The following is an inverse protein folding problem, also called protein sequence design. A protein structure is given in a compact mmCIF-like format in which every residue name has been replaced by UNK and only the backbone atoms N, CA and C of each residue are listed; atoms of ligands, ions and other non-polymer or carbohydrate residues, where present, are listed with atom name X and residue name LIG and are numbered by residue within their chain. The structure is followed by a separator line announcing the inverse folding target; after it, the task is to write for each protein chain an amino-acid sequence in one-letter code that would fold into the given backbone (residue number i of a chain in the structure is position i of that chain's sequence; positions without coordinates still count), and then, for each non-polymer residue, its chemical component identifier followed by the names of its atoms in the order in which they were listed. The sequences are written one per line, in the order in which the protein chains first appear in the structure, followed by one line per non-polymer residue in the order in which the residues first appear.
data_IF_133984678481
#
_entry.id   IF_133984678481
#
_cell.length_a   1.000
_cell.length_b   1.000
_cell.length_c   1.000
_cell.angle_alpha   90.00
_cell.angle_beta   90.00
_cell.angle_gamma   90.00
#
_symmetry.space_group_name_H-M   'P 1'
#
loop_
_entity.id
_entity.type
_entity.pdbx_description
1 polymer ?
#
# COMPACT_ATOMS: atom_id res chain seq x y z
N UNK A 1 21.54 -72.99 -18.59
CA UNK A 1 20.57 -72.68 -18.96
C UNK A 1 19.77 -71.35 -17.88
N UNK A 2 18.81 -70.62 -18.41
CA UNK A 2 18.56 -69.31 -17.89
C UNK A 2 17.38 -69.63 -16.93
N UNK A 3 17.72 -68.90 -15.74
CA UNK A 3 16.88 -68.56 -14.74
C UNK A 3 15.15 -67.66 -15.02
N UNK A 4 14.44 -68.44 -15.29
CA UNK A 4 12.96 -67.46 -15.43
C UNK A 4 12.23 -67.35 -13.71
N UNK A 5 12.44 -65.94 -13.43
CA UNK A 5 11.15 -66.15 -12.09
C UNK A 5 10.43 -64.84 -12.84
N UNK A 6 9.47 -65.31 -12.31
CA UNK A 6 7.86 -65.23 -11.97
C UNK A 6 7.86 -63.69 -11.90
N UNK A 7 7.67 -62.45 -12.77
CA UNK A 7 7.06 -61.55 -12.57
C UNK A 7 6.00 -61.54 -12.41
N UNK A 8 5.79 -61.16 -11.06
CA UNK A 8 4.72 -60.16 -10.26
C UNK A 8 3.65 -59.25 -10.95
N UNK A 9 2.86 -59.64 -10.72
CA UNK A 9 1.82 -58.35 -10.99
C UNK A 9 2.21 -57.01 -11.12
N UNK A 10 2.70 -56.32 -12.08
CA UNK A 10 2.91 -54.79 -12.26
C UNK A 10 1.88 -53.76 -11.24
N UNK A 11 2.25 -52.43 -10.34
CA UNK A 11 1.54 -52.16 -8.99
C UNK A 11 0.28 -51.39 -10.00
N UNK A 12 -1.18 -51.77 -9.35
CA UNK A 12 -2.31 -50.77 -9.58
C UNK A 12 -2.04 -49.76 -10.12
N UNK A 13 -2.66 -49.70 -11.57
CA UNK A 13 -2.70 -48.24 -12.42
C UNK A 13 -3.15 -47.45 -11.20
N UNK A 14 -2.50 -45.76 -10.91
CA UNK A 14 -3.25 -44.89 -10.67
C UNK A 14 -3.68 -44.02 -11.80
N UNK A 15 -4.78 -43.63 -11.95
CA UNK A 15 -5.05 -42.86 -13.74
C UNK A 15 -4.02 -41.51 -13.57
N UNK A 16 -4.34 -41.08 -12.35
CA UNK A 16 -3.70 -39.56 -11.69
C UNK A 16 -2.11 -39.64 -12.59
N UNK A 17 -1.43 -40.64 -12.61
CA UNK A 17 0.38 -40.78 -13.05
C UNK A 17 0.52 -40.24 -14.29
N UNK A 18 -0.85 -40.60 -15.37
CA UNK A 18 -0.33 -40.06 -17.02
C UNK A 18 -0.88 -38.55 -17.34
N UNK A 19 -1.14 -37.81 -16.40
CA UNK A 19 -1.89 -36.15 -16.34
C UNK A 19 -0.95 -35.09 -15.80
N UNK A 20 0.14 -35.83 -15.31
CA UNK A 20 1.26 -34.74 -14.70
C UNK A 20 2.45 -34.79 -15.50
N UNK A 21 2.53 -33.16 -16.24
CA UNK A 21 3.87 -33.01 -16.45
C UNK A 21 4.65 -32.44 -15.71
N UNK A 22 5.96 -33.18 -15.94
CA UNK A 22 6.82 -32.90 -15.03
C UNK A 22 8.54 -33.12 -15.20
N UNK A 23 9.32 -32.19 -14.88
CA UNK A 23 10.84 -32.43 -14.96
C UNK A 23 11.93 -33.43 -14.04
N UNK A 24 10.65 -33.98 -13.30
CA UNK A 24 11.36 -34.36 -12.49
C UNK A 24 10.62 -36.17 -11.47
N UNK A 25 11.39 -36.96 -12.29
CA UNK A 25 10.71 -38.37 -12.66
C UNK A 25 10.16 -39.52 -11.30
N UNK A 26 11.31 -38.90 -10.62
CA UNK A 26 11.10 -39.73 -8.96
C UNK A 26 9.38 -39.45 -8.29
N UNK A 27 8.91 -40.49 -7.63
CA UNK A 27 7.62 -40.82 -7.59
C UNK A 27 7.75 -41.63 -5.79
N UNK A 28 7.24 -41.27 -4.85
CA UNK A 28 7.47 -41.91 -3.57
C UNK A 28 6.07 -41.95 -2.63
N UNK A 29 5.95 -43.06 -3.01
CA UNK A 29 4.09 -43.97 -2.49
C UNK A 29 4.26 -43.76 -1.18
N UNK A 30 5.12 -43.95 -0.33
CA UNK A 30 5.17 -43.86 1.58
C UNK A 30 5.65 -42.59 1.77
N UNK A 31 5.26 -41.96 2.98
CA UNK A 31 6.06 -41.10 4.18
C UNK A 31 7.42 -41.59 4.61
N UNK A 32 7.16 -43.06 4.98
CA UNK A 32 8.31 -43.21 5.28
C UNK A 32 9.57 -44.00 4.64
N UNK A 33 9.14 -43.41 2.98
CA UNK A 33 10.48 -44.24 2.13
C UNK A 33 11.08 -42.00 1.85
N UNK A 34 10.40 -41.40 2.23
CA UNK A 34 10.68 -39.91 1.93
C UNK A 34 12.00 -39.73 2.78
N UNK A 35 12.92 -40.35 3.38
CA UNK A 35 13.32 -39.97 4.78
C UNK A 35 13.68 -38.99 5.47
N UNK A 36 12.05 -39.24 6.23
CA UNK A 36 11.59 -37.18 6.45
C UNK A 36 12.25 -37.70 7.94
N UNK A 37 12.55 -37.04 9.15
CA UNK A 37 12.83 -36.75 10.41
C UNK A 37 11.73 -38.00 11.17
N UNK A 38 12.02 -38.65 11.99
CA UNK A 38 10.97 -39.44 13.07
C UNK A 38 10.40 -38.64 13.61
N UNK A 39 10.36 -37.26 14.13
CA UNK A 39 9.06 -36.49 14.52
C UNK A 39 8.79 -36.26 13.78
N UNK A 40 8.79 -35.61 12.70
CA UNK A 40 7.83 -34.65 11.90
C UNK A 40 7.01 -36.25 11.10
N UNK A 41 7.86 -37.17 10.80
CA UNK A 41 6.54 -38.38 10.55
C UNK A 41 5.48 -38.70 11.69
N UNK A 42 6.44 -38.63 12.71
CA UNK A 42 5.13 -39.28 13.76
C UNK A 42 3.98 -38.14 13.73
N UNK A 43 4.19 -36.42 13.20
CA UNK A 43 3.53 -35.66 13.41
C UNK A 43 2.37 -35.82 12.24
N UNK A 44 2.99 -36.03 10.93
CA UNK A 44 1.88 -36.69 9.69
C UNK A 44 1.29 -37.82 10.24
N UNK A 45 1.91 -38.94 10.39
CA UNK A 45 0.54 -39.65 10.92
C UNK A 45 -0.26 -39.32 12.29
N UNK A 46 0.33 -38.60 12.91
CA UNK A 46 -0.68 -38.31 14.32
C UNK A 46 -1.72 -36.99 13.78
N UNK A 47 -1.48 -36.52 12.77
CA UNK A 47 -2.47 -35.58 11.80
C UNK A 47 -3.72 -36.40 11.32
N UNK A 48 -3.21 -37.62 10.92
CA UNK A 48 -4.63 -38.39 9.96
C UNK A 48 -3.77 -38.23 8.69
N UNK A 49 -2.83 -38.42 8.45
CA UNK A 49 -2.32 -38.98 6.94
C UNK A 49 -1.20 -40.22 7.08
N UNK A 50 -2.32 -40.78 6.04
CA UNK A 50 -1.84 -42.33 6.61
C UNK A 50 -0.77 -42.61 4.58
N UNK A 51 -1.25 -41.94 3.75
CA UNK A 51 -0.72 -42.36 2.35
C UNK A 51 -0.59 -40.75 1.60
N UNK A 52 0.47 -40.26 1.02
CA UNK A 52 1.10 -39.23 0.16
C UNK A 52 -0.11 -39.07 -0.91
N UNK A 53 -0.65 -37.80 -1.21
CA UNK A 53 -1.62 -37.59 -2.34
C UNK A 53 -0.56 -37.61 -3.59
N UNK A 54 -1.19 -38.00 -4.87
CA UNK A 54 -0.27 -37.59 -6.15
C UNK A 54 0.48 -36.26 -6.46
N UNK A 55 0.18 -35.18 -5.91
CA UNK A 55 1.21 -34.29 -5.36
C UNK A 55 2.39 -33.91 -4.52
N UNK A 56 1.83 -34.79 -3.45
CA UNK A 56 2.97 -35.04 -2.30
C UNK A 56 4.23 -35.87 -2.25
N UNK A 57 3.32 -37.28 -3.00
CA UNK A 57 4.54 -38.49 -3.80
C UNK A 57 5.73 -37.72 -4.78
N UNK A 58 5.03 -36.87 -5.34
CA UNK A 58 6.23 -36.12 -6.50
C UNK A 58 7.02 -34.74 -5.57
N UNK A 59 6.08 -34.18 -4.94
CA UNK A 59 6.67 -32.55 -4.62
C UNK A 59 7.76 -32.49 -3.25
N UNK A 60 7.33 -33.42 -2.55
CA UNK A 60 7.79 -33.49 -0.94
C UNK A 60 9.62 -33.75 -1.57
N UNK A 61 9.90 -34.65 -1.62
CA UNK A 61 11.29 -35.06 -2.00
C UNK A 61 11.99 -33.87 -2.95
N UNK A 62 11.75 -32.82 -3.84
CA UNK A 62 12.57 -32.27 -5.00
C UNK A 62 12.45 -30.75 -3.89
N UNK A 63 11.60 -30.73 -2.76
CA UNK A 63 11.16 -29.59 -2.12
C UNK A 63 12.32 -29.47 -1.12
N UNK A 64 12.26 -31.05 -0.46
CA UNK A 64 13.58 -31.17 1.14
C UNK A 64 14.68 -31.55 0.54
N UNK A 65 14.94 -31.45 -0.70
CA UNK A 65 16.49 -31.57 -1.08
C UNK A 65 17.06 -30.17 -2.09
N UNK A 66 16.53 -28.90 -1.23
CA UNK A 66 16.34 -27.59 -1.17
C UNK A 66 16.53 -26.78 -2.98
N UNK A 67 15.73 -28.18 -4.12
CA UNK A 67 15.37 -27.24 -5.06
C UNK A 67 14.13 -26.41 -4.83
N UNK A 68 14.39 -25.23 -6.33
CA UNK A 68 12.90 -24.52 -5.84
C UNK A 68 11.91 -25.40 -6.49
N UNK A 69 10.94 -25.22 -6.39
CA UNK A 69 9.62 -26.03 -7.25
C UNK A 69 8.32 -25.43 -7.69
N UNK A 70 7.41 -25.49 -8.40
CA UNK A 70 6.57 -25.03 -9.07
C UNK A 70 5.71 -26.36 -8.67
N UNK A 71 4.27 -26.26 -7.62
CA UNK A 71 3.18 -27.49 -7.89
C UNK A 71 2.45 -26.63 -8.10
N UNK A 72 1.47 -27.10 -9.68
CA UNK A 72 0.25 -26.59 -9.91
C UNK A 72 -0.84 -28.02 -9.28
N UNK A 73 -1.65 -27.61 -8.67
CA UNK A 73 -2.53 -28.76 -8.37
C UNK A 73 -3.72 -28.07 -8.09
N UNK A 74 -5.05 -28.59 -7.92
CA UNK A 74 -5.92 -28.34 -7.86
C UNK A 74 -6.75 -28.17 -5.82
N UNK A 75 -7.88 -27.57 -5.85
CA UNK A 75 -8.13 -27.12 -4.18
C UNK A 75 -8.14 -28.47 -3.50
N UNK A 76 -7.88 -28.49 -2.19
CA UNK A 76 -7.90 -30.35 -1.74
C UNK A 76 -6.79 -31.04 -1.92
N UNK A 77 -5.98 -31.11 -2.97
CA UNK A 77 -5.14 -32.01 -3.06
C UNK A 77 -3.66 -32.41 -2.07
N UNK A 78 -3.92 -31.62 -1.25
CA UNK A 78 -3.16 -31.59 0.39
C UNK A 78 -1.63 -30.82 -0.43
N UNK A 79 -1.45 -29.78 -1.32
CA UNK A 79 -0.87 -29.10 -1.21
C UNK A 79 0.01 -27.97 0.00
N UNK A 80 -0.98 -27.99 0.61
CA UNK A 80 -0.58 -26.95 2.02
C UNK A 80 0.47 -28.14 2.69
N UNK A 81 -0.30 -29.19 2.87
CA UNK A 81 0.77 -30.55 3.90
C UNK A 81 1.88 -30.35 2.87
N UNK A 82 2.16 -30.42 1.50
CA UNK A 82 3.15 -31.19 0.50
C UNK A 82 4.42 -29.75 1.32
N UNK A 83 3.87 -28.18 1.14
CA UNK A 83 5.09 -27.32 2.00
C UNK A 83 5.33 -27.51 3.26
N UNK A 84 4.59 -27.78 4.41
CA UNK A 84 4.24 -27.05 5.27
C UNK A 84 5.33 -28.50 5.88
N UNK A 85 5.29 -30.22 5.43
CA UNK A 85 5.81 -31.37 5.76
C UNK A 85 7.71 -30.36 4.95
N UNK A 86 7.83 -30.07 3.64
CA UNK A 86 8.93 -29.51 3.60
C UNK A 86 9.62 -28.42 4.07
N UNK A 87 9.18 -27.47 4.77
CA UNK A 87 9.30 -26.55 5.59
C UNK A 87 9.88 -26.87 7.04
N UNK A 88 8.98 -27.97 7.71
CA UNK A 88 9.05 -28.64 8.93
C UNK A 88 10.43 -29.70 8.85
N UNK A 89 10.81 -29.57 7.29
CA UNK A 89 12.08 -30.76 7.40
C UNK A 89 13.24 -30.21 7.32
N UNK A 90 13.04 -28.99 6.95
CA UNK A 90 14.11 -28.34 6.35
C UNK A 90 14.95 -27.62 7.66
N UNK A 91 14.17 -26.96 8.40
CA UNK A 91 14.13 -26.22 9.63
C UNK A 91 14.83 -26.85 11.04
N UNK A 92 15.82 -25.78 11.35
CA UNK A 92 17.01 -26.30 12.61
C UNK A 92 16.15 -25.70 13.86
N UNK A 93 15.37 -26.71 14.94
CA UNK A 93 15.24 -26.22 15.58
C UNK A 93 16.03 -25.91 16.68
N UNK A 94 17.11 -25.65 16.83
CA UNK A 94 17.67 -25.22 17.89
C UNK A 94 18.09 -23.34 17.51
N UNK A 95 17.94 -23.57 16.69
CA UNK A 95 17.80 -21.85 15.80
C UNK A 95 16.34 -20.87 15.81
N UNK A 96 16.47 -20.36 17.19
CA UNK A 96 15.29 -19.05 17.32
C UNK A 96 15.04 -18.47 16.34
N UNK A 97 15.14 -18.20 15.30
CA UNK A 97 15.10 -17.54 14.14
C UNK A 97 14.54 -17.59 13.09
N UNK A 98 13.48 -16.70 12.50
CA UNK A 98 13.01 -17.18 11.18
C UNK A 98 13.66 -17.88 10.13
N UNK A 99 13.26 -19.49 9.83
CA UNK A 99 13.77 -19.82 8.83
C UNK A 99 13.11 -20.31 7.67
N UNK A 100 12.22 -20.33 7.86
CA UNK A 100 10.95 -20.04 6.43
C UNK A 100 9.76 -18.84 6.48
N UNK A 101 9.49 -18.35 5.56
CA UNK A 101 8.34 -18.14 5.21
C UNK A 101 7.53 -18.20 4.29
N UNK A 102 6.27 -17.99 4.75
CA UNK A 102 4.96 -18.41 3.66
C UNK A 102 4.12 -17.50 3.25
N UNK A 103 3.61 -17.08 2.27
CA UNK A 103 2.76 -16.11 1.65
C UNK A 103 1.42 -16.62 1.43
N UNK A 104 0.29 -16.02 1.79
CA UNK A 104 -1.10 -16.38 1.42
C UNK A 104 -1.57 -15.13 1.16
N UNK A 105 -2.76 -15.37 0.19
CA UNK A 105 -3.74 -14.70 -0.15
C UNK A 105 -4.38 -13.91 0.97
N UNK A 106 -5.20 -14.32 2.14
CA UNK A 106 -5.92 -14.30 2.79
C UNK A 106 -5.31 -14.48 4.51
N UNK A 107 -6.12 -13.79 4.97
CA UNK A 107 -5.79 -13.93 6.85
C UNK A 107 -5.91 -15.59 7.15
N UNK A 108 -6.97 -15.89 7.17
CA UNK A 108 -8.26 -17.04 7.04
C UNK A 108 -6.95 -18.12 6.66
N UNK A 109 -6.41 -18.16 5.02
CA UNK A 109 -5.31 -19.21 4.68
C UNK A 109 -4.35 -19.14 5.52
N UNK A 110 -3.85 -18.07 5.76
CA UNK A 110 -2.65 -17.71 6.82
C UNK A 110 -2.09 -18.48 8.11
N UNK A 111 -3.55 -18.00 8.46
CA UNK A 111 -4.25 -18.77 10.09
C UNK A 111 -4.44 -20.57 10.12
N UNK A 112 -4.91 -20.88 8.65
CA UNK A 112 -5.40 -22.18 8.36
C UNK A 112 -3.74 -23.27 8.61
N UNK A 113 -3.01 -22.46 7.49
CA UNK A 113 -1.28 -22.89 7.33
C UNK A 113 -0.59 -22.93 8.77
N UNK A 114 -0.54 -21.52 9.20
CA UNK A 114 -0.35 -21.61 10.48
C UNK A 114 -0.64 -23.19 11.62
N UNK A 115 -1.93 -23.67 11.41
CA UNK A 115 -2.29 -24.67 12.42
C UNK A 115 -1.67 -25.63 11.76
N UNK A 116 -2.02 -25.78 10.62
CA UNK A 116 -1.40 -27.31 9.93
C UNK A 116 0.44 -27.35 10.41
N UNK A 117 0.66 -26.37 10.18
CA UNK A 117 2.76 -25.97 10.27
C UNK A 117 2.62 -26.48 12.32
N UNK A 118 1.94 -25.94 12.80
CA UNK A 118 2.30 -25.97 14.23
C UNK A 118 1.54 -27.96 14.37
N UNK A 119 0.76 -28.78 13.67
CA UNK A 119 0.31 -29.63 14.00
C UNK A 119 1.25 -30.86 13.58
N UNK A 120 1.82 -30.63 12.60
CA UNK A 120 2.71 -31.45 11.98
C UNK A 120 3.98 -31.20 12.65
N UNK A 121 4.38 -30.27 13.09
CA UNK A 121 5.43 -30.04 13.56
C UNK A 121 5.78 -29.95 15.34
N UNK A 122 4.33 -30.61 15.83
CA UNK A 122 4.49 -30.80 17.00
C UNK A 122 5.58 -31.94 18.19
N UNK A 123 5.84 -32.73 17.86
CA UNK A 123 6.58 -33.32 18.24
C UNK A 123 8.04 -33.18 18.04
N UNK A 124 8.22 -31.74 17.31
CA UNK A 124 9.65 -31.56 17.01
C UNK A 124 9.81 -29.92 17.65
N UNK A 125 8.93 -29.23 18.97
CA UNK A 125 8.85 -28.28 19.20
C UNK A 125 9.14 -27.57 18.18
N UNK A 126 8.55 -27.31 17.38
CA UNK A 126 8.99 -26.12 16.12
C UNK A 126 7.83 -25.02 16.34
N UNK A 127 7.95 -23.87 15.62
CA UNK A 127 7.34 -22.54 16.46
C UNK A 127 7.02 -22.04 14.92
N UNK A 128 5.70 -21.55 14.84
CA UNK A 128 5.05 -20.73 13.76
C UNK A 128 4.46 -19.53 14.38
N UNK A 129 4.21 -18.59 13.75
CA UNK A 129 3.60 -17.47 13.60
C UNK A 129 2.79 -17.07 12.53
N UNK A 130 1.52 -16.48 12.42
CA UNK A 130 0.73 -16.05 11.30
C UNK A 130 0.61 -14.43 11.79
N UNK A 131 1.92 -13.68 10.87
CA UNK A 131 1.51 -12.46 10.58
C UNK A 131 0.74 -12.17 9.60
N UNK A 132 -0.43 -11.69 10.25
CA UNK A 132 -2.20 -10.91 9.43
C UNK A 132 -2.65 -9.53 9.51
N UNK A 133 -3.29 -9.34 8.94
CA UNK A 133 -3.56 -7.46 9.08
C UNK A 133 -4.79 -7.86 9.67
N UNK A 134 -4.76 -6.97 10.72
CA UNK A 134 -5.80 -6.33 11.65
C UNK A 134 -5.76 -7.01 12.93
N UNK A 135 -4.87 -7.83 13.62
CA UNK A 135 -4.30 -8.10 14.78
C UNK A 135 -3.56 -7.23 15.25
N UNK A 136 -3.29 -6.99 16.12
CA UNK A 136 -2.23 -6.24 17.59
C UNK A 136 -0.82 -6.18 17.04
N UNK A 137 -0.51 -5.16 16.10
CA UNK A 137 0.93 -5.08 15.77
C UNK A 137 1.82 -5.09 16.96
N UNK A 138 1.56 -4.58 18.13
CA UNK A 138 2.45 -5.11 19.62
C UNK A 138 2.74 -6.59 19.80
N UNK A 139 1.43 -7.51 19.51
CA UNK A 139 1.50 -8.92 19.82
C UNK A 139 2.54 -9.37 18.46
N UNK A 140 2.40 -9.29 17.57
CA UNK A 140 3.54 -9.56 16.38
C UNK A 140 4.96 -9.63 16.76
N UNK A 141 4.82 -8.44 17.14
CA UNK A 141 6.41 -7.33 17.54
C UNK A 141 7.01 -8.59 18.69
N UNK A 142 6.35 -8.64 20.02
CA UNK A 142 6.79 -9.41 21.12
C UNK A 142 6.64 -10.77 20.43
N UNK A 143 6.39 -11.25 19.68
CA UNK A 143 6.26 -12.99 19.01
C UNK A 143 7.47 -13.39 18.58
N UNK A 144 7.17 -12.34 17.32
CA UNK A 144 8.57 -12.24 16.47
C UNK A 144 9.73 -12.26 17.32
N UNK A 145 10.08 -11.42 18.14
CA UNK A 145 11.07 -10.73 18.98
C UNK A 145 11.60 -12.50 19.90
N UNK A 146 10.57 -12.90 20.19
CA UNK A 146 10.78 -14.24 20.83
C UNK A 146 11.35 -15.12 20.48
N UNK A 147 11.88 -14.78 18.89
CA UNK A 147 12.06 -16.18 18.20
C UNK A 147 11.57 -17.04 17.81
N UNK A 148 10.66 -17.48 16.15
CA UNK A 148 10.22 -18.50 15.41
C UNK A 148 10.74 -19.29 14.51
N UNK A 149 10.24 -20.25 14.16
CA UNK A 149 10.89 -20.89 12.86
C UNK A 149 10.42 -20.89 11.87
N UNK A 150 9.04 -20.74 11.82
CA UNK A 150 8.01 -20.20 10.49
C UNK A 150 7.45 -18.87 10.87
N UNK A 151 7.41 -18.12 9.62
CA UNK A 151 6.12 -17.35 9.67
C UNK A 151 5.07 -17.12 8.87
N UNK A 152 4.28 -17.53 8.81
CA UNK A 152 3.02 -17.01 7.60
C UNK A 152 2.32 -15.83 7.41
N UNK A 153 1.88 -15.38 6.80
CA UNK A 153 1.41 -14.32 6.52
C UNK A 153 0.71 -13.94 5.16
N UNK A 154 0.08 -12.68 5.75
CA UNK A 154 -0.58 -11.97 4.06
C UNK A 154 0.68 -10.87 3.54
N UNK A 155 1.51 -10.83 2.13
CA UNK A 155 1.78 -10.23 1.71
C UNK A 155 2.76 -8.87 2.27
N UNK A 156 1.37 -7.85 2.59
CA UNK A 156 1.47 -6.68 2.94
C UNK A 156 1.79 -6.76 4.87
N UNK A 157 0.96 -7.13 5.46
CA UNK A 157 1.76 -7.13 6.77
C UNK A 157 2.89 -8.01 7.11
N UNK A 158 3.80 -9.12 6.45
CA UNK A 158 4.95 -9.62 6.66
C UNK A 158 5.90 -8.04 6.20
N UNK A 159 5.93 -7.68 4.89
CA UNK A 159 6.19 -6.41 4.78
C UNK A 159 6.73 -5.66 5.71
N UNK A 160 5.28 -5.19 6.30
CA UNK A 160 5.71 -3.85 7.11
C UNK A 160 6.48 -4.61 8.55
N UNK A 161 6.54 -5.74 8.46
CA UNK A 161 6.97 -6.55 10.29
C UNK A 161 8.82 -6.66 10.12
N UNK A 162 9.38 -6.85 8.83
CA UNK A 162 10.34 -6.71 8.00
C UNK A 162 10.61 -5.08 8.06
N UNK A 163 9.81 -4.52 7.18
CA UNK A 163 10.32 -2.86 7.62
C UNK A 163 11.23 -2.37 8.51
N UNK A 164 9.91 -2.62 10.01
CA UNK A 164 10.07 -1.94 10.78
C UNK A 164 11.30 -3.43 11.75
N UNK A 165 12.03 -3.76 11.24
CA UNK A 165 12.92 -4.77 11.73
C UNK A 165 12.20 -5.87 12.99
N UNK A 166 11.41 -6.34 12.95
CA UNK A 166 10.63 -7.01 13.75
C UNK A 166 11.03 -8.70 13.42
N UNK A 167 10.70 -8.97 11.83
CA UNK A 167 11.09 -10.31 11.24
C UNK A 167 12.32 -10.00 10.67
N UNK A 168 13.64 -10.22 11.25
CA UNK A 168 15.04 -10.43 10.66
C UNK A 168 15.00 -11.39 9.67
N UNK A 169 15.33 -11.35 8.17
CA UNK A 169 15.27 -12.20 7.07
C UNK A 169 16.56 -12.95 6.76
N UNK A 170 17.31 -13.00 7.76
CA UNK A 170 18.88 -13.05 7.26
C UNK A 170 18.80 -14.70 7.52
N UNK A 171 18.12 -15.30 8.36
CA UNK A 171 18.21 -16.88 8.39
C UNK A 171 17.00 -17.25 7.82
N UNK A 172 16.17 -16.74 6.76
CA UNK A 172 14.99 -17.26 5.94
C UNK A 172 15.89 -18.18 4.71
N UNK A 173 15.85 -19.46 4.51
CA UNK A 173 16.15 -20.90 4.18
C UNK A 173 15.25 -20.51 2.63
N UNK A 174 13.84 -20.96 3.38
CA UNK A 174 12.54 -21.13 2.68
C UNK A 174 11.66 -19.85 2.44
N UNK A 175 11.55 -19.85 1.09
CA UNK A 175 10.58 -18.82 0.83
C UNK A 175 9.29 -19.64 -0.01
N UNK A 176 7.85 -19.12 0.51
CA UNK A 176 7.35 -20.21 0.28
C UNK A 176 5.68 -19.76 -0.32
N UNK A 177 5.02 -19.62 -1.82
CA UNK A 177 4.01 -18.73 -2.25
C UNK A 177 2.46 -19.78 -2.26
N UNK A 178 1.59 -19.73 -1.45
CA UNK A 178 0.66 -20.22 -1.59
C UNK A 178 -0.52 -19.75 -2.49
N UNK A 179 -1.59 -20.53 -3.03
CA UNK A 179 -2.44 -20.02 -3.56
C UNK A 179 -1.78 -18.70 -4.53
N UNK A 180 -0.54 -18.79 -5.12
CA UNK A 180 -0.16 -17.56 -5.96
C UNK A 180 -0.51 -16.92 -7.07
N UNK A 181 -1.93 -17.55 -7.75
CA UNK A 181 -2.36 -16.93 -8.60
C UNK A 181 -3.33 -15.92 -8.18
N UNK A 182 -4.24 -16.76 -6.96
CA UNK A 182 -5.11 -15.60 -6.33
C UNK A 182 -4.33 -14.39 -5.77
N UNK A 183 -2.94 -14.76 -5.23
CA UNK A 183 -2.07 -13.44 -4.66
C UNK A 183 -1.88 -12.54 -5.74
N UNK A 184 -2.04 -13.11 -7.14
CA UNK A 184 -1.35 -12.11 -8.05
C UNK A 184 -2.55 -11.73 -8.45
N UNK A 185 -3.93 -12.27 -8.88
CA UNK A 185 -4.99 -11.59 -9.06
C UNK A 185 -5.67 -10.13 -8.16
N UNK A 186 -5.17 -10.79 -6.88
CA UNK A 186 -5.24 -9.44 -5.83
C UNK A 186 -4.51 -7.95 -5.80
N UNK A 187 -3.46 -8.14 -6.96
CA UNK A 187 -2.35 -7.02 -6.84
C UNK A 187 -1.47 -7.46 -5.94
N UNK A 188 -1.11 -8.08 -5.46
CA UNK A 188 0.53 -8.79 -4.37
C UNK A 188 1.64 -8.35 -4.84
N UNK A 189 1.51 -8.53 -6.43
CA UNK A 189 2.76 -9.01 -7.29
C UNK A 189 3.96 -7.91 -6.40
N UNK A 190 3.83 -6.37 -6.35
CA UNK A 190 4.74 -5.56 -6.51
C UNK A 190 5.64 -6.07 -4.31
N UNK A 191 4.24 -6.50 -3.83
CA UNK A 191 4.47 -6.84 -2.51
C UNK A 191 5.28 -8.06 -2.35
N UNK A 192 4.48 -9.32 -2.81
CA UNK A 192 5.60 -10.43 -3.30
C UNK A 192 7.18 -9.94 -3.39
N UNK A 193 7.22 -8.91 -4.81
CA UNK A 193 8.51 -8.14 -4.64
C UNK A 193 9.34 -7.81 -3.91
N UNK A 194 9.04 -7.05 -3.01
CA UNK A 194 9.47 -6.10 -1.94
C UNK A 194 9.57 -6.90 -1.00
N UNK A 195 9.22 -7.97 -0.26
CA UNK A 195 9.48 -9.07 0.78
C UNK A 195 10.66 -10.07 0.14
N UNK A 196 10.59 -10.16 -1.15
CA UNK A 196 11.48 -11.21 -1.28
C UNK A 196 12.94 -10.33 -1.77
N UNK A 197 12.96 -8.92 -2.08
CA UNK A 197 14.38 -8.52 -1.79
C UNK A 197 14.85 -8.38 -0.62
N UNK A 198 14.27 -8.84 0.49
CA UNK A 198 14.64 -8.27 1.64
C UNK A 198 15.30 -9.85 2.28
N UNK A 199 15.26 -11.06 1.66
CA UNK A 199 15.50 -12.47 1.36
C UNK A 199 17.28 -12.80 1.16
N UNK A 200 18.12 -13.85 1.64
CA UNK A 200 19.18 -14.29 1.59
C UNK A 200 19.10 -14.11 -0.02
N UNK A 201 20.12 -14.13 -1.39
CA UNK A 201 20.54 -14.55 -2.05
C UNK A 201 20.31 -15.88 -2.81
N UNK A 202 20.22 -16.86 -1.72
CA UNK A 202 20.05 -18.21 -1.42
C UNK A 202 19.31 -18.92 -1.14
N UNK A 203 18.41 -18.32 -0.89
CA UNK A 203 16.94 -19.08 -0.39
C UNK A 203 16.16 -19.54 -1.29
N UNK A 204 15.64 -21.00 -1.08
CA UNK A 204 14.89 -21.59 -1.64
C UNK A 204 13.47 -20.94 -1.91
N UNK A 205 12.98 -21.02 -3.13
CA UNK A 205 11.38 -20.47 -3.39
C UNK A 205 10.43 -21.91 -3.76
N UNK A 206 9.32 -21.83 -3.11
CA UNK A 206 8.22 -22.94 -3.56
C UNK A 206 7.40 -22.12 -3.89
N UNK A 207 6.47 -22.50 -4.80
CA UNK A 207 5.53 -22.43 -5.42
C UNK A 207 4.15 -23.11 -6.00
N UNK A 208 2.93 -22.73 -5.30
CA UNK A 208 2.20 -23.52 -5.21
C UNK A 208 1.07 -22.61 -5.48
N UNK A 209 -0.26 -22.99 -6.58
CA UNK A 209 -0.79 -22.74 -7.43
C UNK A 209 -2.01 -23.43 -7.72
N UNK A 210 -3.15 -23.34 -8.45
CA UNK A 210 -4.38 -23.90 -8.78
C UNK A 210 -3.92 -23.97 -10.44
N UNK A 211 -3.78 -22.78 -11.14
CA UNK A 211 -3.91 -22.67 -12.09
C UNK A 211 -2.26 -21.55 -11.97
N UNK A 212 -1.58 -21.82 -14.10
CA UNK A 212 -0.43 -21.03 -14.26
C UNK A 212 -0.56 -20.02 -15.21
N UNK A 213 -1.12 -19.19 -14.86
CA UNK A 213 -1.46 -17.85 -16.07
C UNK A 213 0.45 -17.53 -15.77
N UNK A 214 -0.01 -16.67 -17.41
CA UNK A 214 1.42 -16.39 -17.83
C UNK A 214 2.20 -15.46 -16.28
N UNK A 215 1.10 -14.57 -15.93
CA UNK A 215 1.69 -13.76 -14.59
C UNK A 215 2.22 -14.30 -13.55
N UNK A 216 1.92 -15.87 -13.19
CA UNK A 216 2.25 -16.35 -11.98
C UNK A 216 4.09 -17.38 -13.05
N UNK A 217 4.23 -17.21 -14.07
CA UNK A 217 5.56 -17.54 -14.76
C UNK A 217 5.97 -16.72 -15.21
N UNK A 218 5.64 -15.37 -15.59
CA UNK A 218 6.51 -14.80 -14.67
C UNK A 218 7.41 -14.24 -13.70
N UNK A 219 6.47 -14.50 -12.43
CA UNK A 219 6.99 -14.27 -11.00
C UNK A 219 8.28 -15.68 -11.39
N UNK A 220 7.82 -16.46 -11.56
CA UNK A 220 8.50 -17.60 -11.24
C UNK A 220 9.82 -17.75 -12.35
N UNK A 221 10.19 -17.19 -13.18
CA UNK A 221 11.07 -16.54 -14.63
C UNK A 221 12.24 -15.60 -13.39
N UNK A 222 11.58 -14.66 -12.24
CA UNK A 222 12.57 -13.72 -11.62
C UNK A 222 12.93 -14.41 -10.41
N UNK A 223 12.07 -15.40 -9.73
CA UNK A 223 12.47 -15.17 -7.96
C UNK A 223 13.09 -17.03 -8.04
N UNK A 224 13.14 -18.22 -9.33
CA UNK A 224 13.59 -19.25 -9.31
C UNK A 224 14.60 -19.49 -10.22
N UNK A 225 15.29 -20.69 -9.93
CA UNK A 225 16.53 -21.10 -10.33
C UNK A 225 16.16 -22.48 -10.82
N UNK A 226 16.41 -22.69 -11.68
CA UNK A 226 16.10 -24.29 -12.56
C UNK A 226 15.02 -24.89 -11.74
N UNK A 227 13.52 -24.25 -11.84
CA UNK A 227 12.67 -25.00 -10.39
C UNK A 227 12.10 -26.44 -11.16
N UNK A 228 12.45 -27.57 -10.27
CA UNK A 228 11.13 -28.54 -10.46
C UNK A 228 9.64 -28.09 -10.80
N UNK A 229 9.17 -28.75 -11.94
CA UNK A 229 7.71 -28.19 -12.42
C UNK A 229 7.10 -29.30 -12.02
N UNK A 230 5.90 -29.25 -11.44
CA UNK A 230 4.67 -30.39 -11.43
C UNK A 230 3.90 -29.96 -12.01
N UNK A 231 3.31 -29.82 -12.83
CA UNK A 231 1.97 -29.06 -13.83
C UNK A 231 1.19 -30.58 -14.28
N UNK A 232 -0.16 -29.99 -14.03
CA UNK A 232 -1.32 -30.17 -14.16
C UNK A 232 -1.70 -30.45 -15.84
N UNK A 233 -1.62 -31.37 -16.59
CA UNK A 233 -2.21 -31.48 -18.15
C UNK A 233 -3.32 -30.51 -18.33
N UNK A 234 -3.49 -29.58 -19.07
CA UNK A 234 -4.32 -28.13 -19.43
C UNK A 234 -6.03 -28.43 -19.25
N UNK A 235 -5.88 -30.14 -19.70
CA UNK A 235 -7.57 -30.44 -20.18
C UNK A 235 -8.98 -30.83 -19.31
N UNK A 236 -8.29 -31.15 -17.73
CA UNK A 236 -9.32 -31.34 -16.65
C UNK A 236 -8.73 -30.33 -16.02
N UNK A 237 -9.08 -29.71 -15.51
CA UNK A 237 -9.52 -28.20 -13.95
C UNK A 237 -10.73 -28.91 -13.53
N UNK A 238 -11.46 -29.70 -13.83
CA UNK A 238 -12.33 -30.59 -13.37
C UNK A 238 -11.89 -30.87 -11.71
N UNK A 239 -12.45 -30.57 -11.01
CA UNK A 239 -12.35 -31.39 -9.69
C UNK A 239 -13.05 -33.28 -9.59
N UNK A 240 -12.31 -34.25 -9.94
CA UNK A 240 -13.01 -35.47 -9.97
C UNK A 240 -13.92 -35.47 -8.72
N UNK A 241 -14.66 -36.34 -8.57
CA UNK A 241 -15.94 -36.28 -7.49
C UNK A 241 -16.72 -35.22 -6.89
N UNK A 242 -15.96 -33.77 -7.98
CA UNK A 242 -17.55 -32.87 -7.99
C UNK A 242 -17.99 -33.01 -8.90
N UNK A 243 -19.96 -33.28 -9.01
CA UNK A 243 -20.21 -33.24 -9.91
C UNK A 243 -21.47 -31.92 -10.17
N UNK A 244 -21.03 -31.72 -11.31
CA UNK A 244 -21.93 -30.41 -11.62
C UNK A 244 -22.86 -29.89 -11.45
N UNK A 245 -23.42 -29.25 -11.63
CA UNK A 245 -25.25 -29.03 -11.85
C UNK A 245 -25.40 -27.56 -12.25
N UNK A 246 -26.47 -27.23 -12.87
CA UNK A 246 -26.84 -26.02 -13.26
C UNK A 246 -28.26 -26.16 -13.33
N UNK A 247 -29.24 -25.10 -12.80
CA UNK A 247 -30.56 -24.58 -12.85
C UNK A 247 -30.93 -23.22 -13.67
N UNK A 248 -31.43 -24.06 -14.76
CA UNK A 248 -31.71 -22.74 -16.17
C UNK A 248 -32.98 -21.63 -15.06
N UNK A 249 -32.55 -20.87 -14.46
CA UNK A 249 -33.90 -19.95 -14.05
C UNK A 249 -33.99 -18.56 -15.13
N UNK A 250 -35.63 -18.62 -15.88
CA UNK A 250 -35.41 -17.08 -16.44
C UNK A 250 -35.28 -16.24 -15.47
N UNK A 251 -35.68 -15.88 -14.35
CA UNK A 251 -35.49 -15.10 -13.46
C UNK A 251 -34.72 -14.52 -12.25
N UNK A 252 -34.46 -13.74 -12.16
CA UNK A 252 -33.26 -13.48 -10.98
C UNK A 252 -34.04 -13.27 -10.07
N UNK A 253 -35.53 -13.18 -9.89
CA UNK A 253 -36.07 -13.09 -8.75
C UNK A 253 -36.44 -14.49 -8.37
N UNK A 254 -36.68 -15.77 -9.06
CA UNK A 254 -36.69 -16.85 -9.03
C UNK A 254 -35.72 -17.90 -8.37
N UNK A 255 -34.61 -17.77 -8.30
CA UNK A 255 -33.15 -18.14 -7.56
C UNK A 255 -33.16 -18.19 -5.99
N UNK A 256 -34.50 -17.39 -5.60
CA UNK A 256 -34.43 -17.12 -4.14
C UNK A 256 -35.19 -18.26 -4.17
N UNK A 257 -36.41 -18.82 -4.31
CA UNK A 257 -37.11 -19.91 -4.31
C UNK A 257 -36.84 -21.20 -5.00
N UNK A 258 -36.27 -21.30 -6.15
CA UNK A 258 -35.50 -22.48 -6.07
C UNK A 258 -34.19 -22.45 -5.21
N UNK A 259 -33.86 -21.60 -4.63
CA UNK A 259 -32.72 -22.42 -3.50
C UNK A 259 -33.88 -22.94 -2.21
N UNK A 260 -34.55 -22.48 -1.90
CA UNK A 260 -35.09 -23.07 -0.75
C UNK A 260 -35.69 -23.98 -1.14
N UNK A 261 -36.43 -24.41 -2.21
CA UNK A 261 -36.46 -25.95 -2.96
C UNK A 261 -36.01 -26.88 -2.72
N UNK A 262 -34.62 -26.43 -2.94
CA UNK A 262 -33.35 -27.78 -2.81
C UNK A 262 -33.20 -27.89 -1.39
N UNK A 263 -32.87 -26.97 -0.66
CA UNK A 263 -33.12 -27.22 1.00
C UNK A 263 -34.03 -27.64 1.70
N UNK A 264 -35.37 -27.27 0.66
CA UNK A 264 -36.02 -28.78 1.48
C UNK A 264 -36.45 -30.31 0.59
N UNK A 265 -35.79 -30.51 -0.55
CA UNK A 265 -35.74 -32.01 -1.53
C UNK A 265 -34.27 -32.18 -0.83
N UNK A 266 -33.18 -31.59 -0.44
CA UNK A 266 -32.56 -32.33 -0.21
C UNK A 266 -31.86 -32.59 0.84
N UNK A 267 -31.09 -33.13 1.72
CA UNK A 267 -30.76 -33.29 3.22
C UNK A 267 -29.18 -33.08 3.03
N UNK A 268 -28.70 -31.51 2.84
CA UNK A 268 -27.61 -30.70 3.16
C UNK A 268 -27.40 -30.89 4.27
N UNK A 269 -26.24 -31.24 4.91
CA UNK A 269 -25.63 -31.08 6.19
C UNK A 269 -24.84 -30.17 6.37
N UNK A 270 -24.09 -29.45 5.31
CA UNK A 270 -23.46 -27.44 5.33
C UNK A 270 -23.05 -27.78 3.35
N UNK A 271 -23.37 -26.45 3.47
CA UNK A 271 -23.65 -25.76 1.96
C UNK A 271 -22.96 -24.10 2.03
N UNK A 272 -22.23 -23.89 0.80
CA UNK A 272 -21.38 -22.78 0.56
C UNK A 272 -22.02 -22.31 -0.46
N UNK A 273 -23.39 -20.95 -0.60
CA UNK A 273 -24.10 -19.70 -1.61
C UNK A 273 -22.92 -18.77 -1.74
N UNK A 274 -22.18 -18.55 -3.27
CA UNK A 274 -21.42 -17.72 -3.60
C UNK A 274 -22.87 -16.51 -4.18
N UNK A 275 -21.96 -15.34 -3.80
CA UNK A 275 -22.80 -14.31 -4.70
C UNK A 275 -21.67 -13.48 -4.75
N UNK A 276 -22.35 -13.21 -6.28
CA UNK A 276 -20.92 -11.59 -6.68
C UNK A 276 -20.98 -10.38 -6.18
N UNK A 277 -22.01 -9.98 -5.05
CA UNK A 277 -22.32 -9.08 -4.50
C UNK A 277 -22.30 -8.89 -3.29
N UNK A 278 -21.78 -8.19 -2.60
CA UNK A 278 -21.69 -7.84 -1.09
C UNK A 278 -23.50 -7.46 -0.77
N UNK A 279 -24.56 -6.77 -1.41
CA UNK A 279 -25.75 -6.21 -1.41
C UNK A 279 -26.50 -7.89 -1.66
N UNK A 280 -25.99 -8.50 -3.02
CA UNK A 280 -26.81 -9.71 -2.42
C UNK A 280 -26.44 -10.44 -1.43
N UNK A 281 -25.15 -10.71 -0.98
CA UNK A 281 -24.74 -11.20 0.37
C UNK A 281 -25.53 -10.83 1.44
N UNK A 282 -25.69 -9.50 1.61
CA UNK A 282 -26.77 -9.27 2.41
C UNK A 282 -28.43 -9.35 3.00
N UNK A 283 -28.47 -9.21 1.78
CA UNK A 283 -30.40 -9.16 1.18
C UNK A 283 -30.74 -11.14 1.08
N UNK A 284 -29.49 -12.23 0.64
CA UNK A 284 -29.80 -13.15 0.57
C UNK A 284 -29.94 -14.23 2.13
N UNK A 285 -29.01 -13.40 2.97
CA UNK A 285 -28.97 -13.85 4.15
C UNK A 285 -30.31 -13.43 5.37
N UNK A 286 -30.42 -12.22 4.57
CA UNK A 286 -32.34 -11.36 5.21
C UNK A 286 -33.21 -12.47 4.67
N UNK A 287 -33.28 -12.67 3.80
CA UNK A 287 -34.18 -13.59 2.97
C UNK A 287 -34.44 -15.46 3.24
N UNK A 288 -32.94 -15.69 3.75
CA UNK A 288 -33.02 -17.12 3.97
C UNK A 288 -33.64 -17.44 5.54
N UNK A 289 -33.49 -15.87 6.39
CA UNK A 289 -33.28 -15.83 7.54
C UNK A 289 -34.73 -15.54 7.94
N UNK A 290 -35.41 -14.76 6.94
CA UNK A 290 -37.04 -14.46 6.97
C UNK A 290 -37.81 -15.77 6.81
N UNK A 291 -37.23 -17.06 6.61
CA UNK A 291 -37.70 -18.11 6.45
C UNK A 291 -36.98 -19.46 6.86
N UNK A 292 -36.89 -18.82 8.49
CA UNK A 292 -36.38 -19.56 9.45
C UNK A 292 -35.27 -20.49 8.69
N UNK A 293 -34.36 -20.14 8.02
CA UNK A 293 -33.26 -20.91 7.67
C UNK A 293 -31.70 -20.17 8.83
N UNK A 294 -31.03 -21.20 9.15
CA UNK A 294 -29.89 -20.93 9.65
C UNK A 294 -28.56 -20.53 9.20
N UNK A 295 -28.58 -19.27 8.94
CA UNK A 295 -27.42 -18.87 7.96
C UNK A 295 -26.52 -17.71 8.65
N UNK A 296 -25.02 -17.98 8.41
CA UNK A 296 -23.65 -17.02 8.46
C UNK A 296 -23.21 -16.82 7.22
N UNK A 297 -22.99 -15.04 7.40
CA UNK A 297 -22.63 -14.30 6.23
C UNK A 297 -21.59 -14.42 6.32
N UNK A 298 -20.49 -14.71 5.37
CA UNK A 298 -18.76 -13.87 5.18
C UNK A 298 -18.75 -12.78 3.86
N UNK A 299 -18.58 -11.55 4.03
CA UNK A 299 -18.10 -10.79 3.55
C UNK A 299 -16.74 -10.34 3.61
N UNK A 300 -15.86 -10.44 2.38
CA UNK A 300 -14.33 -9.79 2.93
C UNK A 300 -14.82 -8.31 2.88
N UNK A 301 -13.83 -8.23 4.38
CA UNK A 301 -14.74 -6.18 5.21
C UNK A 301 -12.96 -6.07 4.86
N UNK A 302 -13.28 -5.20 3.52
CA UNK A 302 -12.31 -3.42 3.30
C UNK A 302 -13.03 -2.73 3.88
N UNK A 303 -14.29 -2.74 4.35
CA UNK A 303 -15.20 -1.50 4.21
C UNK A 303 -15.59 -0.95 5.25
N UNK A 304 -16.03 -1.90 6.10
CA UNK A 304 -16.36 -1.50 7.15
C UNK A 304 -15.58 -0.55 8.43
N UNK A 305 -14.10 -0.97 8.23
CA UNK A 305 -13.19 -0.06 9.33
C UNK A 305 -12.96 1.67 8.53
N UNK A 306 -13.48 1.53 6.92
CA UNK A 306 -13.19 2.79 6.51
C UNK A 306 -14.83 3.62 6.73
N UNK A 307 -15.85 3.51 6.44
CA UNK A 307 -16.89 4.17 6.87
C UNK A 307 -16.99 4.56 8.15
N UNK A 308 -16.50 3.20 9.44
CA UNK A 308 -16.70 3.90 10.57
C UNK A 308 -15.47 4.35 11.17
N UNK A 309 -14.58 4.39 10.47
CA UNK A 309 -13.38 5.45 10.47
C UNK A 309 -13.30 6.69 9.95
N UNK A 310 -13.74 6.67 8.97
CA UNK A 310 -13.76 8.15 8.48
C UNK A 310 -15.19 9.00 8.86
N UNK A 311 -16.59 8.64 9.77
CA UNK A 311 -17.14 9.20 10.28
C UNK A 311 -16.88 9.66 12.05
N UNK A 312 -16.09 8.29 12.18
CA UNK A 312 -15.68 9.47 13.83
C UNK A 312 -14.63 9.88 13.68
N UNK A 313 -12.93 9.60 12.67
CA UNK A 313 -12.44 11.00 12.86
C UNK A 313 -12.90 12.04 12.20
N UNK A 314 -14.08 12.62 11.16
CA UNK A 314 -14.75 13.71 10.90
C UNK A 314 -15.81 14.09 11.85
N UNK A 315 -16.28 13.75 12.77
CA UNK A 315 -17.36 14.28 13.67
C UNK A 315 -15.96 14.29 14.78
N UNK A 316 -15.37 13.88 14.85
CA UNK A 316 -14.32 14.09 16.42
C UNK A 316 -13.61 15.28 16.34
N UNK A 317 -12.94 15.29 14.97
CA UNK A 317 -11.92 16.32 14.32
C UNK A 317 -12.53 17.32 13.81
N UNK A 318 -13.93 17.19 13.28
CA UNK A 318 -14.42 18.68 13.19
C UNK A 318 -14.70 18.89 14.29
N UNK A 319 -15.48 18.16 15.15
CA UNK A 319 -15.88 19.33 16.41
C UNK A 319 -15.13 19.57 17.39
N UNK A 320 -13.78 18.47 17.45
CA UNK A 320 -12.82 19.11 18.30
C UNK A 320 -11.69 20.23 17.90
N UNK A 321 -11.37 20.50 16.52
CA UNK A 321 -11.09 21.54 15.80
C UNK A 321 -12.11 22.85 15.42
N UNK A 322 -13.09 22.14 15.40
CA UNK A 322 -13.82 23.20 15.20
C UNK A 322 -14.14 24.39 16.85
N UNK A 323 -14.69 23.73 17.94
CA UNK A 323 -14.97 24.46 18.70
C UNK A 323 -13.73 24.45 19.83
N UNK A 324 -12.48 23.81 19.73
CA UNK A 324 -11.08 24.11 20.67
C UNK A 324 -10.47 25.29 19.44
N UNK A 325 -10.59 25.14 18.28
CA UNK A 325 -9.93 26.37 17.81
C UNK A 325 -10.84 27.77 17.82
N UNK A 326 -11.83 27.58 17.30
CA UNK A 326 -13.13 29.27 17.86
C UNK A 326 -13.07 29.25 18.91
N UNK A 327 -13.02 28.55 19.68
CA UNK A 327 -13.31 29.32 21.48
C UNK A 327 -11.98 29.49 21.67
N UNK A 328 -10.61 29.12 21.98
CA UNK A 328 -9.51 29.30 22.04
C UNK A 328 -9.04 30.72 21.44
N UNK A 329 -9.14 30.82 20.30
CA UNK A 329 -8.54 31.46 19.48
C UNK A 329 -9.09 33.20 19.16
N UNK A 330 -10.51 32.57 19.50
CA UNK A 330 -11.30 33.92 19.65
C UNK A 330 -11.13 34.82 21.11
N UNK A 331 -11.20 33.95 21.72
CA UNK A 331 -11.08 34.30 23.55
C UNK A 331 -9.57 34.96 23.49
N UNK A 332 -8.80 33.96 23.10
CA UNK A 332 -7.38 34.58 23.60
C UNK A 332 -7.13 36.09 22.60
N UNK A 333 -7.46 35.58 21.49
CA UNK A 333 -7.08 37.06 20.88
C UNK A 333 -7.50 37.84 21.03
N UNK A 334 -9.39 37.80 21.37
CA UNK A 334 -9.81 39.59 21.78
C UNK A 334 -9.44 39.53 23.03
N UNK A 335 -9.67 38.85 23.91
CA UNK A 335 -8.91 39.17 24.91
C UNK A 335 -7.57 39.84 25.10
N UNK A 336 -7.00 39.45 24.83
CA UNK A 336 -5.17 39.93 24.60
C UNK A 336 -5.04 41.00 23.68
N UNK A 337 -5.38 41.29 22.62
CA UNK A 337 -6.06 42.53 21.73
C UNK A 337 -6.84 43.57 22.50
N UNK A 338 -7.92 43.21 23.07
CA UNK A 338 -8.17 44.32 24.37
C UNK A 338 -7.69 44.38 25.36
N UNK A 339 -6.92 44.00 26.13
CA UNK A 339 -5.93 44.01 27.09
C UNK A 339 -4.96 44.54 26.83
N UNK A 340 -3.98 44.53 26.14
CA UNK A 340 -2.81 44.81 25.38
C UNK A 340 -2.75 45.85 24.72
N UNK A 341 -3.67 46.10 23.40
CA UNK A 341 -3.90 47.21 22.52
C UNK A 341 -4.47 48.47 23.43
N UNK A 342 -5.94 48.22 24.10
CA UNK A 342 -6.23 48.96 24.21
C UNK A 342 -5.57 49.41 26.33
N UNK A 343 -4.95 48.88 27.07
CA UNK A 343 -4.41 49.42 27.95
C UNK A 343 -3.10 50.07 27.48
N UNK A 344 -2.24 49.28 26.99
CA UNK A 344 -1.04 50.08 26.36
C UNK A 344 -1.16 51.48 25.27
N UNK A 345 -2.40 51.11 25.00
CA UNK A 345 -2.70 52.46 23.91
C UNK A 345 -3.05 53.51 24.73
N UNK A 346 -4.06 53.21 25.32
CA UNK A 346 -4.34 54.55 26.54
C UNK A 346 -3.33 54.98 27.39
N UNK A 347 -2.56 54.47 28.34
CA UNK A 347 -1.65 54.47 29.04
C UNK A 347 -0.50 55.26 28.39
N UNK A 348 0.24 54.40 27.53
CA UNK A 348 1.75 55.52 26.68
C UNK A 348 0.88 56.52 25.75
N UNK A 349 -0.21 56.67 25.13
CA UNK A 349 -0.30 57.75 24.07
C UNK A 349 -0.88 58.76 24.97
N UNK A 350 -1.82 59.07 25.92
CA UNK A 350 -2.51 60.17 27.24
C UNK A 350 -1.51 60.39 27.33
N UNK A 351 -0.56 59.54 28.64
CA UNK A 351 0.70 59.88 29.38
C UNK A 351 1.70 60.68 28.42
N UNK A 352 2.44 60.02 27.44
CA UNK A 352 3.06 60.50 26.76
C UNK A 352 2.56 62.11 25.93
N UNK A 353 1.94 62.13 25.31
CA UNK A 353 1.09 63.42 24.63
C UNK A 353 0.83 64.49 25.63
N UNK A 354 0.58 63.78 26.54
CA UNK A 354 0.16 65.67 27.31
C UNK A 354 1.55 65.43 28.58
N UNK A 355 2.46 64.77 28.69
CA UNK A 355 3.34 65.53 29.21
C UNK A 355 4.46 65.69 28.34
N UNK A 356 4.46 65.21 27.35
CA UNK A 356 5.59 65.77 26.25
C UNK A 356 4.93 67.44 25.50
N UNK A 357 3.76 66.86 24.97
CA UNK A 357 3.38 68.34 24.60
C UNK A 357 3.10 69.82 25.12
N UNK A 358 2.88 69.37 26.75
CA UNK A 358 2.67 70.68 27.09
C UNK A 358 3.71 71.01 27.89
N UNK A 359 4.93 70.38 28.34
CA UNK A 359 6.21 70.33 28.88
C UNK A 359 6.72 71.24 27.50
N UNK A 360 7.14 70.50 26.10
CA UNK A 360 7.68 71.26 25.12
C UNK A 360 7.29 72.72 24.73
N UNK A 361 5.83 72.67 24.62
CA UNK A 361 4.91 73.67 23.44
C UNK A 361 5.18 74.78 24.71
N UNK A 362 5.43 74.73 25.96
CA UNK A 362 5.85 76.03 26.83
C UNK A 362 6.96 76.19 27.26
N UNK A 363 8.27 75.50 27.44
CA UNK A 363 9.40 75.16 27.45
C UNK A 363 10.06 76.25 26.36
N UNK A 364 9.68 75.45 25.27
CA UNK A 364 10.89 75.64 23.97
C UNK A 364 10.16 76.97 23.20
N UNK A 365 9.09 76.52 23.07
CA UNK A 365 8.56 77.97 22.40
C UNK A 365 8.81 79.23 22.45
N UNK A 366 7.68 79.96 24.07
CA UNK A 366 8.30 80.60 24.13
C UNK A 366 9.89 81.12 24.73
N UNK A 367 10.36 80.54 24.58
CA UNK A 367 11.71 80.91 25.07
C UNK A 367 12.40 81.01 24.21
N UNK A 368 12.71 80.32 22.92
CA UNK A 368 13.15 80.08 21.46
C UNK A 368 12.23 81.48 20.88
N UNK A 369 10.92 81.86 20.76
CA UNK A 369 10.31 82.91 20.08
C UNK A 369 10.78 84.03 20.82
N UNK A 370 11.01 84.19 22.08
CA UNK A 370 11.63 85.42 22.90
C UNK A 370 13.21 85.81 22.23
N UNK A 371 13.83 84.60 21.84
CA UNK A 371 15.31 84.72 21.53
C UNK A 371 15.58 85.04 20.00
N UNK A 372 14.52 84.27 19.01
CA UNK A 372 14.56 84.88 17.90
C UNK A 372 13.88 86.09 17.59
N UNK A 373 13.47 86.78 18.23
CA UNK A 373 12.45 87.87 17.59
C UNK A 373 13.34 88.74 18.10
N UNK A 374 14.17 89.04 19.16
CA UNK A 374 15.34 90.21 19.24
C UNK A 374 16.37 89.60 18.50
N UNK A 375 17.14 88.45 18.29
CA UNK A 375 18.10 88.55 17.55
C UNK A 375 18.12 88.56 16.46
N UNK A 376 16.72 87.90 15.33
CA UNK A 376 17.10 87.85 14.10
C UNK A 376 16.20 89.52 13.68
N UNK A 377 15.60 90.31 14.41
CA UNK A 377 15.41 91.92 13.90
C UNK A 377 17.03 92.42 14.05
N UNK A 378 18.07 92.38 14.50
CA UNK A 378 18.71 92.92 14.86
C UNK A 378 19.87 92.07 13.70
N UNK A 379 19.93 90.75 13.03
CA UNK A 379 20.52 90.60 12.27
C UNK A 379 19.97 90.11 10.82
N UNK A 380 18.72 90.99 10.58
CA UNK A 380 18.28 91.22 9.52
C UNK A 380 18.48 92.85 9.27
N UNK A 381 19.50 93.31 10.16
CA UNK A 381 20.82 93.66 9.42
C UNK A 381 20.80 94.63 7.92
N UNK A 382 20.73 95.61 7.38
CA UNK A 382 22.37 95.89 7.06
C UNK A 382 23.00 94.67 6.50
N UNK A 383 22.61 93.52 6.16
CA UNK A 383 23.18 92.94 5.12
C UNK A 383 22.62 93.28 3.99
N UNK A 384 21.05 92.63 3.91
CA UNK A 384 20.20 92.42 3.09
C UNK A 384 19.97 93.85 2.57
N UNK A 385 20.05 94.19 2.51
CA UNK A 385 19.90 96.24 1.61
C UNK A 385 21.10 96.26 1.00
N UNK A 386 22.53 95.91 2.01
CA UNK A 386 23.38 95.83 1.02
C UNK A 386 23.99 95.14 -0.27
N UNK A 387 23.27 93.26 -0.27
CA UNK A 387 23.87 92.32 -1.59
C UNK A 387 22.67 92.57 -2.36
N UNK A 388 21.28 93.00 -1.90
CA UNK A 388 20.69 93.10 -3.37
C UNK A 388 20.97 94.09 -4.47
N UNK A 389 21.32 95.12 -3.92
CA UNK A 389 22.08 96.16 -5.29
C UNK A 389 23.17 96.07 -6.01
N UNK A 390 23.73 94.99 -6.16
CA UNK A 390 25.25 94.79 -6.62
C UNK A 390 24.97 93.41 -7.52
N UNK A 391 23.75 92.45 -7.58
CA UNK A 391 23.97 91.13 -7.86
C UNK A 391 23.14 90.50 -9.36
N UNK A 392 22.56 91.23 -9.84
CA UNK A 392 21.41 90.64 -10.86
C UNK A 392 21.38 91.29 -11.79
N UNK A 393 21.98 92.15 -11.67
CA UNK A 393 21.74 93.58 -13.37
C UNK A 393 22.83 92.73 -14.70
N UNK A 394 22.93 91.49 -14.39
CA UNK A 394 24.04 91.69 -15.45
C UNK A 394 24.11 90.27 -15.85
N UNK A 395 23.55 89.15 -15.24
CA UNK A 395 23.95 87.60 -15.79
C UNK A 395 23.03 87.15 -16.62
N UNK A 396 21.58 87.25 -17.00
CA UNK A 396 20.38 86.48 -17.95
C UNK A 396 20.60 87.15 -18.98
N UNK A 397 21.05 87.86 -19.35
CA UNK A 397 20.60 89.28 -20.82
C UNK A 397 21.02 88.46 -22.11
N UNK A 398 22.39 86.83 -21.95
CA UNK A 398 23.52 86.74 -23.23
C UNK A 398 23.11 85.50 -23.74
N UNK A 399 22.65 84.37 -23.63
CA UNK A 399 23.20 83.07 -24.04
C UNK A 399 21.48 82.45 -24.54
N UNK A 400 20.49 82.33 -24.23
CA UNK A 400 19.82 81.12 -25.00
C UNK A 400 18.61 81.91 -25.94
N UNK A 401 19.39 82.54 -26.55
CA UNK A 401 19.06 83.54 -28.07
C UNK A 401 19.67 82.52 -29.08
N UNK A 402 20.73 81.71 -29.17
CA UNK A 402 21.24 81.55 -30.51
C UNK A 402 21.34 79.81 -30.93
N UNK A 403 20.06 79.51 -31.74
CA UNK A 403 19.89 78.95 -32.68
C UNK A 403 20.24 77.39 -32.98
N UNK A 404 21.17 77.31 -31.61
CA UNK A 404 21.96 75.61 -31.69
C UNK A 404 20.68 74.45 -31.62
N UNK A 405 21.33 73.52 -31.99
CA UNK A 405 20.34 71.91 -31.51
C UNK A 405 19.33 71.93 -32.67
N UNK A 406 18.86 72.46 -33.43
CA UNK A 406 18.32 72.70 -35.11
C UNK A 406 18.63 71.47 -35.80
N UNK A 407 17.55 70.77 -36.47
CA UNK A 407 17.41 69.78 -37.52
C UNK A 407 17.87 68.54 -37.26
N UNK A 408 19.00 68.37 -36.49
CA UNK A 408 20.09 66.56 -36.21
C UNK A 408 19.51 65.64 -36.10
N UNK A 409 18.68 65.63 -34.97
CA UNK A 409 17.87 63.95 -34.89
C UNK A 409 16.60 63.70 -36.13
N UNK A 410 16.72 64.66 -36.75
CA UNK A 410 16.13 64.22 -38.06
C UNK A 410 15.50 63.04 -39.10
N UNK A 411 16.92 62.25 -39.00
CA UNK A 411 16.50 61.45 -39.76
C UNK A 411 16.72 60.18 -39.22
N UNK A 412 17.01 59.82 -38.44
CA UNK A 412 17.53 58.45 -37.77
C UNK A 412 16.95 57.46 -37.41
N UNK A 413 15.38 57.48 -37.03
CA UNK A 413 14.48 56.19 -36.50
C UNK A 413 13.72 55.78 -37.42
N UNK A 414 13.12 56.83 -38.10
CA UNK A 414 12.57 56.45 -39.50
C UNK A 414 12.84 55.51 -40.17
N UNK A 415 14.22 54.63 -39.71
CA UNK A 415 14.26 53.20 -41.03
C UNK A 415 13.59 51.72 -39.84
N UNK A 416 12.62 51.46 -40.33
CA UNK A 416 11.91 50.70 -40.98
C UNK A 416 12.56 48.94 -40.42
N UNK A 417 12.39 48.95 -39.31
CA UNK A 417 12.25 47.85 -38.16
C UNK A 417 10.60 47.86 -38.54
N UNK A 418 10.45 48.31 -38.88
CA UNK A 418 8.90 47.88 -39.61
C UNK A 418 9.12 46.68 -40.18
N UNK A 419 9.95 46.23 -41.12
CA UNK A 419 10.42 45.60 -41.49
C UNK A 419 10.15 44.04 -40.69
N UNK A 420 9.56 43.22 -40.72
CA UNK A 420 9.44 41.90 -41.12
C UNK A 420 9.74 40.89 -40.36
N UNK A 421 10.00 41.07 -38.83
CA UNK A 421 9.87 39.73 -38.05
C UNK A 421 8.43 39.18 -37.36
N UNK A 422 7.60 39.62 -38.21
CA UNK A 422 6.31 39.17 -38.97
C UNK A 422 6.73 38.15 -39.58
N UNK A 423 7.43 37.15 -39.40
CA UNK A 423 8.12 35.73 -40.20
C UNK A 423 8.12 34.66 -39.62
N UNK A 424 8.16 34.43 -38.31
CA UNK A 424 9.49 33.24 -37.90
C UNK A 424 8.39 32.38 -37.02
N UNK A 425 7.72 33.13 -35.57
CA UNK A 425 7.27 31.95 -35.09
C UNK A 425 6.02 31.81 -35.55
N UNK A 426 5.66 31.59 -36.54
CA UNK A 426 3.87 31.19 -37.22
C UNK A 426 4.20 29.64 -37.29
N UNK A 427 5.94 29.31 -37.58
CA UNK A 427 6.01 28.34 -37.52
C UNK A 427 6.92 27.03 -36.55
N UNK A 428 6.20 27.72 -34.94
CA UNK A 428 5.89 27.00 -33.82
C UNK A 428 4.34 26.65 -33.34
N UNK A 429 3.54 26.49 -34.15
CA UNK A 429 2.79 25.53 -35.55
C UNK A 429 3.64 24.19 -35.29
N UNK A 430 3.29 23.28 -35.06
CA UNK A 430 4.06 22.12 -34.79
C UNK A 430 4.95 22.14 -33.41
N UNK A 431 5.99 21.53 -32.44
CA UNK A 431 6.38 20.42 -32.88
C UNK A 431 5.31 19.48 -32.15
N UNK A 432 5.08 19.77 -31.17
CA UNK A 432 5.17 19.11 -29.66
C UNK A 432 3.85 19.36 -28.92
N UNK A 433 2.86 18.49 -28.92
CA UNK A 433 2.64 17.31 -29.19
C UNK A 433 3.47 16.36 -28.73
N UNK A 434 4.10 16.38 -27.81
CA UNK A 434 5.70 15.99 -27.48
C UNK A 434 5.41 16.32 -25.90
N UNK A 435 4.54 15.82 -24.50
CA UNK A 435 3.61 15.57 -25.10
C UNK A 435 2.86 14.51 -25.79
N UNK A 436 3.61 13.91 -26.44
CA UNK A 436 4.19 12.51 -26.08
C UNK A 436 3.89 12.09 -24.78
N UNK A 437 3.47 10.86 -24.32
CA UNK A 437 4.12 10.56 -22.59
C UNK A 437 3.79 11.55 -21.55
N UNK A 438 2.56 12.29 -21.39
CA UNK A 438 1.14 11.25 -21.71
C UNK A 438 1.42 10.32 -22.01
N UNK A 439 2.01 9.52 -20.58
CA UNK A 439 2.02 7.88 -20.84
C UNK A 439 0.99 7.70 -19.98
N UNK A 440 0.15 7.43 -20.14
CA UNK A 440 0.15 5.76 -21.04
C UNK A 440 0.96 4.95 -20.68
N UNK A 441 2.54 5.16 -20.39
CA UNK A 441 1.99 4.30 -18.51
C UNK A 441 1.65 5.04 -17.88
N UNK A 442 0.12 5.45 -18.06
CA UNK A 442 -0.65 4.43 -17.94
C UNK A 442 -1.68 5.22 -16.42
N UNK A 443 -2.46 4.79 -16.11
CA UNK A 443 -2.82 3.31 -15.86
C UNK A 443 -2.13 2.16 -15.33
N UNK A 444 -0.49 3.21 -15.20
CA UNK A 444 0.54 1.96 -15.08
C UNK A 444 1.27 2.56 -13.37
N UNK A 445 0.45 2.27 -12.34
CA UNK A 445 -0.47 1.35 -12.00
C UNK A 445 -1.88 2.55 -11.54
N UNK A 446 -2.96 1.87 -11.48
CA UNK A 446 -3.11 0.93 -11.33
C UNK A 446 -2.80 0.42 -9.56
N UNK A 447 -3.71 -0.21 -8.53
CA UNK A 447 -4.01 -1.02 -8.96
C UNK A 447 -5.71 -1.24 -8.38
N UNK A 448 -5.63 -0.33 -7.45
CA UNK A 448 -6.51 0.09 -6.66
C UNK A 448 -7.22 1.62 -7.40
N UNK A 449 -7.64 2.20 -8.32
CA UNK A 449 -9.20 1.18 -8.35
C UNK A 449 -9.62 0.59 -6.49
N UNK A 450 -10.48 -0.78 -6.44
CA UNK A 450 -10.81 -1.47 -5.26
C UNK A 450 -10.37 -0.50 -4.39
N UNK A 451 -11.74 0.00 -3.77
CA UNK A 451 -12.63 -0.29 -2.84
C UNK A 451 -11.92 0.54 -1.37
N UNK A 452 -12.46 1.13 -0.46
CA UNK A 452 -13.68 0.76 -0.18
C UNK A 452 -14.28 2.33 -0.03
N UNK A 453 -15.35 2.05 -0.23
CA UNK A 453 -16.84 2.98 0.31
C UNK A 453 -16.82 3.72 0.70
N UNK A 454 -17.91 4.67 0.74
CA UNK A 454 -19.25 4.54 1.33
C UNK A 454 -19.32 4.67 2.36
N UNK A 455 -19.88 5.82 2.75
CA UNK A 455 -21.27 6.67 2.68
C UNK A 455 -22.33 5.71 2.61
N UNK A 456 -23.43 5.84 3.38
CA UNK A 456 -25.06 4.86 3.27
C UNK A 456 -24.79 4.18 5.05
N UNK A 457 -25.78 4.79 5.49
CA UNK A 457 -26.60 5.18 5.69
C UNK A 457 -27.80 6.33 5.50
#
# INVERSE_FOLDING_TARGET
MSDQRDDGPRSTFDPAADEIETNYDEVTDSFDDMNLREALLRGIYAYGFEKPSAIQARAIMPSCTGRDVIAQAQSGTGKTATFSISVLQQIDINLKECQALVLAPTRELATQIQKVVIALGDYMNATCHACIGGTNVREDLVKLNSGVHTVVGTPGRVHDMITRKALNPQHIKLFVLDEADEMLSRGFKDQIYNVFKFMPSDTQVILLSATMPEEVLEVTKKFMRNPVRILVKKEELTLDGITQFYIMVEKEEWKLDTLCDLYETLTITQAVIFCNTRRKVDWLTEKMQQRDFTVSAMVVLTSTLYSTYLYTLYSTYLYTVYSTYLYTHYSTYLYILYSTYLYTLYSTYLYTLYSTYLYTLYSTYLYTLSIVLTSTLSIVLTSTLSIVLTSTHTSTYHYTLYNTYLYTLYSTYLYTLYSTYLYTLYSTYLYTLYSTYHYTLYSTYLYTLYSTYLYTH
#
